data_IF_079212148937
#
_entry.id   IF_079212148937
#
_cell.length_a   1.000
_cell.length_b   1.000
_cell.length_c   1.000
_cell.angle_alpha   90.00
_cell.angle_beta   90.00
_cell.angle_gamma   90.00
#
_symmetry.space_group_name_H-M   'P 1'
#
loop_
_entity.id
_entity.type
_entity.pdbx_description
1 polymer ?
#
# COMPACT_ATOMS: atom_id res chain seq x y z
N UNK A 1 -74.71 -10.74 -18.59
CA UNK A 1 -75.04 -11.25 -17.16
C UNK A 1 -74.30 -10.37 -16.06
N UNK A 2 -74.51 -9.50 -15.50
CA UNK A 2 -75.49 -9.05 -14.28
C UNK A 2 -74.19 -9.57 -12.93
N UNK A 3 -74.17 -8.21 -12.66
CA UNK A 3 -73.93 -8.23 -10.82
C UNK A 3 -72.38 -8.68 -10.58
N UNK A 4 -71.87 -8.10 -9.31
CA UNK A 4 -72.72 -7.15 -7.86
C UNK A 4 -71.12 -6.56 -7.95
N UNK A 5 -71.75 -5.23 -7.38
CA UNK A 5 -70.81 -4.32 -5.99
C UNK A 5 -71.25 -4.80 -4.69
N UNK A 6 -70.27 -4.95 -4.22
CA UNK A 6 -70.53 -4.74 -2.15
C UNK A 6 -69.43 -4.30 -1.73
N UNK A 7 -69.33 -2.87 -1.55
CA UNK A 7 -69.00 -1.80 -0.81
C UNK A 7 -68.28 -2.05 0.52
N UNK A 8 -67.01 -1.41 0.75
CA UNK A 8 -67.19 -1.89 2.41
C UNK A 8 -65.82 -0.53 2.56
N UNK A 9 -66.69 0.17 2.72
CA UNK A 9 -65.84 1.74 3.95
C UNK A 9 -65.23 1.31 4.88
N UNK A 10 -64.59 2.45 5.27
CA UNK A 10 -63.79 2.29 6.67
C UNK A 10 -63.00 1.35 7.22
N UNK A 11 -61.67 1.68 7.14
CA UNK A 11 -60.56 1.52 7.94
C UNK A 11 -59.14 2.83 7.17
N UNK A 12 -59.38 4.09 7.45
CA UNK A 12 -58.25 4.88 7.75
C UNK A 12 -58.44 5.82 8.88
N UNK A 13 -57.96 5.36 10.39
CA UNK A 13 -57.58 6.36 11.05
C UNK A 13 -56.49 5.48 12.23
N UNK A 14 -55.70 5.11 12.05
CA UNK A 14 -54.69 4.69 13.09
C UNK A 14 -53.21 4.54 12.95
N UNK A 15 -52.35 5.25 12.01
CA UNK A 15 -51.35 4.98 12.08
C UNK A 15 -50.60 6.17 11.64
N UNK A 16 -50.58 6.68 13.16
CA UNK A 16 -49.73 8.58 13.33
C UNK A 16 -49.29 7.61 14.73
N UNK A 17 -47.87 8.25 14.63
CA UNK A 17 -46.87 8.47 15.97
C UNK A 17 -46.34 6.69 16.35
N UNK A 18 -45.51 6.43 15.77
CA UNK A 18 -44.29 5.51 16.46
C UNK A 18 -43.37 5.73 15.52
N UNK A 19 -42.75 7.32 14.81
CA UNK A 19 -42.16 7.53 14.13
C UNK A 19 -40.74 7.60 15.25
N UNK A 20 -40.21 6.26 15.60
CA UNK A 20 -38.95 5.46 16.08
C UNK A 20 -37.80 6.72 15.92
N UNK A 21 -37.76 7.92 16.73
CA UNK A 21 -36.16 9.13 16.25
C UNK A 21 -35.27 8.02 16.03
N UNK A 22 -35.55 7.29 14.64
CA UNK A 22 -34.22 6.76 14.17
C UNK A 22 -32.64 7.55 15.30
N UNK A 23 -31.90 6.81 15.42
CA UNK A 23 -30.41 7.35 16.30
C UNK A 23 -29.55 8.11 14.82
N UNK A 24 -29.43 9.28 15.53
CA UNK A 24 -28.96 9.84 14.26
C UNK A 24 -27.71 9.22 13.49
N UNK A 25 -27.10 9.09 12.68
CA UNK A 25 -25.96 8.71 12.00
C UNK A 25 -24.96 9.17 12.67
N UNK A 26 -24.51 9.95 13.16
CA UNK A 26 -23.66 9.95 14.51
C UNK A 26 -23.75 9.35 15.79
N UNK A 27 -25.24 9.57 16.10
CA UNK A 27 -25.22 8.68 17.36
C UNK A 27 -24.77 7.05 17.20
N UNK A 28 -25.59 6.49 16.07
CA UNK A 28 -24.73 5.21 16.01
C UNK A 28 -23.81 4.74 15.93
N UNK A 29 -22.41 6.00 15.11
CA UNK A 29 -20.91 6.06 15.25
C UNK A 29 -20.58 5.71 15.94
N UNK A 30 -20.87 6.93 17.10
CA UNK A 30 -20.79 6.86 18.68
C UNK A 30 -20.98 5.35 19.33
N UNK A 31 -22.20 5.11 19.27
CA UNK A 31 -22.59 3.92 19.83
C UNK A 31 -21.41 2.61 19.41
N UNK A 32 -21.25 2.23 18.05
CA UNK A 32 -20.49 1.51 17.27
C UNK A 32 -19.19 1.47 17.87
N UNK A 33 -18.31 2.68 18.31
CA UNK A 33 -17.33 2.93 18.79
C UNK A 33 -17.13 2.78 20.14
N UNK A 34 -17.72 3.22 21.06
CA UNK A 34 -17.98 2.54 22.50
C UNK A 34 -18.26 1.17 22.51
N UNK A 35 -18.96 0.41 21.75
CA UNK A 35 -19.20 -1.05 21.59
C UNK A 35 -17.91 -2.04 21.62
N UNK A 36 -16.79 -1.11 20.34
CA UNK A 36 -15.81 -1.69 19.86
C UNK A 36 -14.77 -1.57 20.87
N UNK A 37 -14.89 -0.45 21.60
CA UNK A 37 -13.74 -0.05 22.71
C UNK A 37 -14.25 -0.57 23.83
N UNK A 38 -15.36 -1.26 24.44
CA UNK A 38 -15.98 -2.15 25.49
C UNK A 38 -15.44 -3.67 25.12
N UNK A 39 -15.50 -3.86 24.01
CA UNK A 39 -15.47 -5.47 23.05
C UNK A 39 -13.84 -5.52 23.31
N UNK A 40 -13.21 -4.67 23.13
CA UNK A 40 -11.34 -4.43 22.87
C UNK A 40 -10.58 -4.74 24.47
N UNK A 41 -11.62 -3.45 25.07
CA UNK A 41 -10.83 -3.58 26.59
C UNK A 41 -11.15 -4.86 27.41
N UNK A 42 -12.14 -5.54 27.35
CA UNK A 42 -12.57 -7.00 27.76
C UNK A 42 -12.65 -8.02 27.13
N UNK A 43 -11.85 -7.90 26.02
CA UNK A 43 -11.34 -9.38 25.15
C UNK A 43 -10.52 -8.92 24.08
N UNK A 44 -9.35 -7.87 23.92
CA UNK A 44 -8.33 -7.31 23.17
C UNK A 44 -7.14 -7.97 23.44
N UNK A 45 -6.46 -8.44 23.13
CA UNK A 45 -5.05 -9.20 23.11
C UNK A 45 -4.26 -8.92 21.61
N UNK A 46 -4.14 -8.10 21.26
CA UNK A 46 -3.08 -7.79 20.16
C UNK A 46 -1.71 -8.42 20.11
N UNK A 47 -1.31 -8.69 21.40
CA UNK A 47 -0.43 -9.69 21.57
C UNK A 47 -0.60 -10.96 21.06
N UNK A 48 -1.55 -11.73 21.26
CA UNK A 48 -1.85 -12.88 20.93
C UNK A 48 -1.73 -13.07 19.23
N UNK A 49 -2.04 -11.98 18.31
CA UNK A 49 -1.66 -11.84 17.10
C UNK A 49 -0.65 -11.56 16.90
N UNK A 50 0.33 -11.54 17.40
CA UNK A 50 1.61 -11.75 16.74
C UNK A 50 2.14 -13.18 16.61
N UNK A 51 2.65 -13.10 15.34
CA UNK A 51 2.97 -14.51 14.73
C UNK A 51 4.32 -14.84 15.46
N UNK A 52 4.95 -16.16 15.88
CA UNK A 52 5.86 -16.32 16.40
C UNK A 52 7.07 -17.32 15.37
N UNK A 53 8.02 -18.19 15.15
CA UNK A 53 8.42 -19.10 14.37
C UNK A 53 8.57 -18.20 13.00
N UNK A 54 8.14 -19.53 12.21
CA UNK A 54 8.32 -19.44 11.10
C UNK A 54 7.93 -18.31 10.20
N UNK A 55 6.77 -18.26 10.83
CA UNK A 55 5.87 -16.82 10.12
C UNK A 55 5.99 -15.45 10.37
N UNK A 56 6.75 -15.21 11.49
CA UNK A 56 7.19 -14.05 12.45
C UNK A 56 9.01 -14.06 11.17
N UNK A 57 9.08 -15.11 10.78
CA UNK A 57 10.85 -14.46 9.89
C UNK A 57 10.91 -13.29 8.96
N UNK A 58 11.82 -12.70 9.06
CA UNK A 58 12.40 -12.28 7.88
C UNK A 58 13.24 -13.02 7.67
N UNK A 59 13.19 -13.83 6.23
CA UNK A 59 13.99 -14.50 5.59
C UNK A 59 15.01 -13.46 4.59
N UNK A 60 16.21 -13.82 5.03
CA UNK A 60 17.66 -13.19 4.68
C UNK A 60 18.32 -13.69 3.05
N UNK A 61 18.46 -13.46 2.28
CA UNK A 61 19.21 -14.04 0.95
C UNK A 61 20.05 -13.55 -0.04
N UNK A 62 20.89 -13.73 -0.57
CA UNK A 62 21.57 -13.06 -1.55
C UNK A 62 20.99 -13.03 -2.43
N UNK A 63 20.07 -13.72 -3.11
CA UNK A 63 19.18 -14.31 -4.37
C UNK A 63 17.87 -14.17 -4.25
N UNK A 64 17.09 -13.90 -5.47
CA UNK A 64 15.39 -14.35 -5.07
C UNK A 64 15.06 -15.85 -5.91
N UNK A 65 14.89 -16.42 -4.71
CA UNK A 65 15.07 -17.76 -4.89
C UNK A 65 12.89 -18.24 -5.28
N UNK A 66 12.99 -19.28 -5.71
CA UNK A 66 10.84 -19.52 -6.14
C UNK A 66 10.66 -20.11 -4.40
N UNK A 67 11.65 -20.48 -3.99
CA UNK A 67 11.06 -21.44 -1.94
C UNK A 67 11.10 -20.23 -1.33
N UNK A 68 11.45 -18.87 -1.32
CA UNK A 68 11.57 -18.17 -0.67
C UNK A 68 10.11 -17.05 -0.69
N UNK A 69 10.14 -16.91 -2.34
CA UNK A 69 9.12 -16.68 -2.53
C UNK A 69 7.58 -17.26 -2.25
N UNK A 70 7.59 -18.63 -2.64
CA UNK A 70 6.46 -19.37 -1.94
C UNK A 70 6.20 -19.60 -0.57
N UNK A 71 7.26 -19.15 -0.04
CA UNK A 71 6.85 -18.77 1.72
C UNK A 71 6.28 -17.27 2.05
N UNK A 72 6.78 -16.52 1.14
CA UNK A 72 6.30 -14.95 1.53
C UNK A 72 4.79 -14.90 1.00
N UNK A 73 4.80 -15.40 -0.43
CA UNK A 73 3.23 -15.71 -0.54
C UNK A 73 2.64 -16.36 0.32
N UNK A 74 2.38 -17.22 1.00
CA UNK A 74 1.75 -18.49 1.04
C UNK A 74 1.87 -17.66 2.81
N UNK A 75 2.16 -16.50 3.17
CA UNK A 75 2.30 -16.02 5.06
C UNK A 75 2.71 -16.94 5.57
N UNK A 76 3.87 -17.43 4.89
CA UNK A 76 4.57 -18.63 5.84
C UNK A 76 5.80 -17.92 6.58
N UNK A 77 6.28 -16.87 5.79
CA UNK A 77 7.27 -15.31 6.39
C UNK A 77 6.46 -14.47 6.00
N UNK A 78 6.88 -13.35 7.32
CA UNK A 78 6.79 -12.03 7.44
C UNK A 78 7.25 -11.16 6.27
N UNK A 79 8.34 -11.29 5.46
CA UNK A 79 9.02 -10.74 5.14
C UNK A 79 10.64 -11.00 4.27
N UNK A 80 10.80 -10.79 3.15
CA UNK A 80 11.81 -11.41 2.15
C UNK A 80 13.23 -10.29 2.17
N UNK A 81 14.24 -10.56 2.59
CA UNK A 81 14.88 -9.54 2.18
C UNK A 81 16.39 -9.96 1.65
N UNK A 82 16.52 -9.12 -0.06
CA UNK A 82 17.45 -9.91 -0.71
C UNK A 82 18.61 -9.32 -0.70
N UNK A 83 19.81 -9.14 -0.40
CA UNK A 83 20.80 -7.93 -0.38
C UNK A 83 21.36 -8.10 -1.68
N UNK A 84 22.28 -6.92 -1.70
CA UNK A 84 22.92 -6.60 -2.64
C UNK A 84 21.90 -6.52 -4.22
N UNK A 85 20.43 -7.13 -4.02
CA UNK A 85 19.37 -7.19 -5.27
C UNK A 85 20.06 -6.15 -6.03
N UNK A 86 20.61 -5.07 -6.13
CA UNK A 86 20.91 -4.41 -7.10
C UNK A 86 22.03 -3.74 -6.45
N UNK A 87 23.02 -3.68 -7.75
CA UNK A 87 24.22 -3.27 -7.81
C UNK A 87 24.65 -2.16 -6.72
N UNK A 88 24.99 -1.76 -5.73
CA UNK A 88 25.23 -1.00 -4.59
C UNK A 88 25.72 0.14 -5.21
N UNK A 89 26.60 0.20 -5.58
CA UNK A 89 27.18 1.99 -6.61
C UNK A 89 26.21 1.88 -7.56
N UNK A 90 25.88 1.20 -8.54
CA UNK A 90 24.66 1.64 -9.25
C UNK A 90 23.46 2.16 -9.01
N UNK A 91 22.98 1.37 -7.19
CA UNK A 91 21.78 1.95 -7.09
C UNK A 91 21.88 3.20 -6.27
N UNK A 92 23.08 3.47 -5.57
CA UNK A 92 23.32 4.87 -5.14
C UNK A 92 23.35 6.39 -6.02
N UNK A 93 24.07 5.71 -7.34
CA UNK A 93 24.13 6.98 -8.32
C UNK A 93 22.48 7.20 -8.83
N UNK A 94 21.67 6.12 -8.88
CA UNK A 94 20.65 6.43 -9.48
C UNK A 94 19.65 7.09 -8.30
N UNK A 95 20.04 6.62 -7.49
CA UNK A 95 19.48 7.39 -6.16
C UNK A 95 19.83 8.97 -5.92
N UNK A 96 20.85 9.30 -6.24
CA UNK A 96 20.90 10.34 -6.10
C UNK A 96 20.71 11.18 -7.20
N UNK A 97 20.53 10.41 -8.74
CA UNK A 97 19.94 11.11 -10.25
C UNK A 97 18.03 11.78 -9.88
N UNK A 98 17.79 10.64 -8.98
CA UNK A 98 16.21 10.86 -8.58
C UNK A 98 16.74 12.16 -7.42
N UNK A 99 16.96 12.31 -6.53
CA UNK A 99 17.26 13.09 -5.27
C UNK A 99 17.31 14.27 -6.04
N UNK A 100 18.14 14.83 -7.27
CA UNK A 100 18.19 15.52 -8.02
C UNK A 100 17.30 16.11 -8.91
N UNK A 101 16.40 14.75 -9.37
CA UNK A 101 15.04 15.11 -10.17
C UNK A 101 14.40 16.03 -9.14
N UNK A 102 14.22 15.19 -7.89
CA UNK A 102 12.99 15.85 -6.92
C UNK A 102 12.94 16.89 -6.52
N UNK A 103 14.79 17.32 -6.82
CA UNK A 103 14.18 19.21 -6.38
C UNK A 103 13.55 20.19 -7.39
N UNK A 104 13.03 19.58 -8.45
CA UNK A 104 12.18 20.32 -9.57
C UNK A 104 11.05 19.34 -9.42
N UNK A 105 10.45 18.26 -9.63
CA UNK A 105 9.40 17.47 -9.94
C UNK A 105 8.84 16.27 -8.89
N UNK A 106 8.79 16.72 -7.79
CA UNK A 106 7.98 15.87 -6.83
C UNK A 106 6.82 16.16 -6.79
N UNK A 107 6.22 14.94 -6.86
CA UNK A 107 4.40 15.29 -6.67
C UNK A 107 4.22 14.28 -5.40
N UNK A 108 3.82 15.20 -4.47
CA UNK A 108 3.48 14.11 -2.84
C UNK A 108 2.72 13.15 -3.03
N UNK A 109 2.87 12.03 -2.36
CA UNK A 109 2.13 10.95 -2.21
C UNK A 109 1.07 11.05 -1.64
N UNK A 110 -0.56 10.64 -1.84
CA UNK A 110 -1.46 10.51 -1.18
C UNK A 110 -1.51 9.28 -0.48
N UNK A 111 -2.27 8.93 0.24
CA UNK A 111 -2.56 7.80 1.26
C UNK A 111 -4.40 8.37 1.46
N UNK A 112 -4.90 7.16 0.72
CA UNK A 112 -6.17 6.96 1.34
C UNK A 112 -6.50 6.26 2.84
N UNK A 113 -7.13 7.36 3.54
CA UNK A 113 -7.21 7.49 5.01
C UNK A 113 -9.43 7.26 4.83
N UNK A 114 -9.72 6.98 6.70
CA UNK A 114 -10.92 6.92 6.50
C UNK A 114 -11.33 8.65 6.39
N UNK A 115 -11.12 9.45 6.07
CA UNK A 115 -11.02 10.66 5.88
C UNK A 115 -10.66 11.53 4.84
N UNK A 116 -10.61 10.29 3.89
CA UNK A 116 -9.89 10.84 2.23
C UNK A 116 -8.59 10.39 1.91
N UNK A 117 -8.02 11.37 0.83
CA UNK A 117 -6.62 11.76 0.79
C UNK A 117 -6.24 12.25 1.21
N UNK A 118 -5.15 12.15 2.57
CA UNK A 118 -4.08 12.92 2.88
C UNK A 118 -2.66 12.66 2.31
N UNK A 119 -2.62 14.44 2.76
CA UNK A 119 -0.33 14.19 1.86
C UNK A 119 0.28 13.70 3.15
N UNK A 120 1.23 12.52 2.38
CA UNK A 120 2.07 11.74 3.21
C UNK A 120 3.72 12.45 2.98
N UNK A 121 4.40 12.50 4.21
CA UNK A 121 6.04 13.03 4.08
C UNK A 121 6.56 12.45 2.83
N UNK A 122 5.81 11.55 2.07
CA UNK A 122 6.66 10.65 0.72
C UNK A 122 6.34 11.78 0.04
N UNK A 123 7.70 12.03 -1.10
CA UNK A 123 7.25 12.57 -2.58
C UNK A 123 7.37 10.72 -3.44
N UNK A 124 6.85 11.00 -4.77
CA UNK A 124 7.25 10.19 -5.97
C UNK A 124 7.53 10.92 -6.90
N UNK A 125 8.19 10.33 -7.70
CA UNK A 125 8.42 10.93 -8.98
C UNK A 125 8.23 9.83 -10.36
N UNK A 126 8.05 10.70 -11.38
CA UNK A 126 7.46 9.71 -12.51
C UNK A 126 6.26 10.87 -12.99
N UNK A 127 6.41 10.22 -14.20
CA UNK A 127 5.57 10.98 -15.34
C UNK A 127 3.89 10.46 -15.02
N UNK A 128 3.57 9.91 -14.01
CA UNK A 128 2.29 9.50 -13.95
C UNK A 128 1.81 9.74 -11.65
N UNK A 129 1.21 9.95 -11.94
CA UNK A 129 0.51 9.91 -10.16
C UNK A 129 0.05 8.49 -10.02
N UNK A 130 -0.06 7.96 -8.83
CA UNK A 130 -0.47 6.79 -8.14
C UNK A 130 -1.42 6.29 -8.88
N UNK A 131 -2.04 5.18 -9.27
CA UNK A 131 -2.90 4.60 -9.76
C UNK A 131 -4.41 5.22 -9.06
N UNK A 132 -4.69 4.49 -7.63
CA UNK A 132 -5.37 4.78 -6.57
C UNK A 132 -5.45 6.15 -6.75
N UNK A 133 -4.79 7.43 -6.64
CA UNK A 133 -5.53 8.55 -6.49
C UNK A 133 -5.69 9.05 -7.96
N UNK A 134 -5.28 8.22 -9.30
CA UNK A 134 -6.12 8.96 -10.46
C UNK A 134 -7.45 8.33 -10.77
N UNK A 135 -7.67 7.43 -9.75
CA UNK A 135 -9.02 6.31 -10.02
C UNK A 135 -10.35 7.30 -8.62
N UNK A 136 -9.33 7.79 -7.65
CA UNK A 136 -10.00 9.06 -6.86
C UNK A 136 -10.23 9.88 -7.52
N UNK A 137 -9.32 11.13 -8.04
CA UNK A 137 -9.32 12.31 -9.15
C UNK A 137 -10.61 11.65 -10.04
N UNK A 138 -10.78 10.59 -10.85
CA UNK A 138 -11.51 10.67 -11.73
C UNK A 138 -12.91 10.19 -11.37
N UNK A 139 -13.20 9.67 -10.16
CA UNK A 139 -14.38 9.94 -9.06
C UNK A 139 -15.47 10.95 -8.83
N UNK A 140 -14.19 12.23 -8.36
CA UNK A 140 -14.07 13.71 -8.11
C UNK A 140 -14.81 14.05 -9.21
N UNK A 141 -14.48 13.78 -10.26
CA UNK A 141 -14.98 14.85 -11.77
C UNK A 141 -15.88 14.29 -11.96
N UNK A 142 -16.61 13.70 -11.93
CA UNK A 142 -17.81 12.85 -11.91
C UNK A 142 -18.45 13.95 -13.09
N UNK A 143 -18.63 15.26 -13.34
CA UNK A 143 -19.62 15.92 -14.58
C UNK A 143 -18.40 16.97 -15.28
N UNK A 144 -18.28 17.14 -16.25
CA UNK A 144 -17.82 17.48 -17.58
C UNK A 144 -16.83 17.51 -18.24
N UNK A 145 -16.95 17.80 -19.46
CA UNK A 145 -16.13 17.77 -20.77
C UNK A 145 -14.77 18.30 -20.24
N UNK A 146 -13.35 17.08 -20.01
CA UNK A 146 -11.91 17.74 -19.15
C UNK A 146 -11.25 16.26 -19.69
N UNK A 147 -9.96 16.44 -18.61
CA UNK A 147 -8.87 15.57 -19.20
C UNK A 147 -9.48 14.16 -18.08
N UNK A 148 -9.33 13.07 -18.45
CA UNK A 148 -9.55 11.87 -17.78
C UNK A 148 -8.25 11.55 -16.84
N UNK A 149 -8.25 11.82 -15.85
CA UNK A 149 -7.22 11.41 -14.99
C UNK A 149 -6.90 9.86 -15.05
N UNK A 150 -7.19 8.79 -15.57
CA UNK A 150 -7.29 7.36 -15.59
C UNK A 150 -6.61 7.23 -17.20
N UNK A 151 -6.77 8.27 -18.32
CA UNK A 151 -6.23 8.38 -19.43
C UNK A 151 -4.96 8.68 -19.45
N UNK A 152 -4.69 9.83 -18.59
CA UNK A 152 -3.25 10.68 -18.32
C UNK A 152 -2.55 9.90 -17.24
N UNK A 153 -2.87 8.68 -16.47
CA UNK A 153 -2.24 8.00 -15.84
C UNK A 153 -1.33 6.66 -17.02
N UNK A 154 -2.27 6.10 -17.72
CA UNK A 154 -1.86 5.32 -18.80
C UNK A 154 -0.65 6.15 -19.70
N UNK A 155 -0.88 7.36 -20.16
CA UNK A 155 -0.40 7.56 -20.87
C UNK A 155 1.24 7.88 -20.36
N UNK A 156 1.22 8.81 -18.83
CA UNK A 156 2.30 8.65 -17.88
C UNK A 156 3.40 7.62 -17.82
N UNK A 157 2.24 6.49 -17.56
CA UNK A 157 3.30 5.12 -16.92
C UNK A 157 4.03 4.78 -18.73
N UNK A 158 3.19 4.67 -19.69
CA UNK A 158 3.90 4.72 -20.86
C UNK A 158 5.25 5.33 -21.19
N UNK A 159 5.04 6.99 -21.29
CA UNK A 159 6.04 8.01 -21.06
C UNK A 159 6.94 7.84 -20.20
N UNK A 160 6.65 6.67 -18.79
CA UNK A 160 7.72 6.69 -17.66
C UNK A 160 8.89 5.75 -18.59
N UNK A 161 8.04 4.43 -18.48
CA UNK A 161 8.71 3.28 -19.23
C UNK A 161 9.68 3.69 -20.72
N UNK A 162 9.00 4.86 -21.63
CA UNK A 162 10.16 5.14 -22.49
C UNK A 162 10.89 5.58 -22.01
N UNK A 163 10.86 6.72 -21.12
CA UNK A 163 12.53 8.08 -20.68
C UNK A 163 13.17 6.56 -19.54
N UNK A 164 12.72 6.17 -18.75
CA UNK A 164 13.71 5.82 -18.06
C UNK A 164 14.79 4.62 -18.28
N UNK A 165 14.15 3.78 -19.58
CA UNK A 165 14.86 2.81 -20.54
C UNK A 165 15.49 3.35 -21.69
N UNK A 166 15.66 4.43 -21.74
CA UNK A 166 16.04 5.55 -22.77
C UNK A 166 16.78 6.44 -22.27
N UNK A 167 16.81 6.55 -20.66
CA UNK A 167 18.44 7.72 -20.08
C UNK A 167 19.63 6.47 -20.57
N UNK A 168 20.35 7.57 -21.36
CA UNK A 168 21.81 7.01 -21.21
C UNK A 168 22.52 6.49 -19.85
N UNK A 169 23.51 5.99 -19.84
CA UNK A 169 24.05 5.50 -18.52
C UNK A 169 25.20 6.89 -18.64
N UNK A 170 25.35 7.52 -17.24
CA UNK A 170 26.02 8.90 -17.27
C UNK A 170 27.04 8.79 -17.85
N UNK A 171 27.78 9.74 -18.68
CA UNK A 171 28.50 9.68 -20.04
C UNK A 171 30.09 9.12 -19.05
N UNK A 172 30.31 8.96 -17.75
CA UNK A 172 31.59 8.00 -17.93
C UNK A 172 32.24 7.06 -18.10
N UNK A 173 30.81 6.09 -18.55
CA UNK A 173 30.58 4.83 -19.16
C UNK A 173 30.86 5.07 -20.58
N UNK A 174 32.03 4.93 -21.61
CA UNK A 174 32.51 4.98 -22.77
C UNK A 174 31.54 4.31 -24.10
N UNK A 175 30.61 3.95 -23.74
CA UNK A 175 29.85 3.16 -24.39
C UNK A 175 28.55 3.97 -24.05
N UNK A 176 27.72 3.72 -25.31
CA UNK A 176 26.18 3.90 -25.69
C UNK A 176 25.52 3.03 -24.51
N UNK A 177 25.36 2.38 -23.48
CA UNK A 177 24.76 1.46 -23.15
C UNK A 177 23.32 2.19 -22.41
N UNK A 178 22.56 1.87 -22.36
CA UNK A 178 21.08 2.04 -21.69
C UNK A 178 20.85 1.63 -20.32
N UNK A 179 20.43 2.48 -19.27
CA UNK A 179 20.69 2.27 -17.89
C UNK A 179 19.72 0.81 -17.81
N UNK A 180 20.38 -0.23 -17.35
CA UNK A 180 19.46 -1.55 -17.00
C UNK A 180 18.52 -0.89 -15.63
N UNK A 181 17.01 -0.40 -15.36
CA UNK A 181 16.54 -0.15 -14.18
C UNK A 181 16.19 -0.70 -12.91
N UNK A 182 16.22 -1.12 -11.96
CA UNK A 182 15.69 -1.61 -10.65
C UNK A 182 14.50 -2.29 -10.84
N UNK A 183 13.53 -1.46 -11.21
CA UNK A 183 12.30 -2.20 -11.55
C UNK A 183 12.36 -3.42 -12.55
N UNK A 184 13.04 -3.27 -14.13
CA UNK A 184 12.82 -4.31 -14.75
C UNK A 184 14.11 -5.27 -14.51
N UNK A 185 14.87 -4.60 -13.42
CA UNK A 185 15.34 -6.30 -12.92
C UNK A 185 14.35 -7.00 -12.27
N UNK A 186 13.65 -6.58 -11.19
CA UNK A 186 12.86 -7.48 -10.35
C UNK A 186 11.85 -8.25 -11.46
N UNK A 187 11.45 -7.49 -12.66
CA UNK A 187 10.35 -8.28 -12.96
C UNK A 187 11.03 -9.09 -13.60
N UNK A 188 12.08 -8.92 -14.32
CA UNK A 188 12.83 -10.72 -14.65
C UNK A 188 13.11 -11.31 -14.02
N UNK A 189 13.70 -11.50 -12.78
CA UNK A 189 14.00 -12.05 -11.51
C UNK A 189 12.54 -12.70 -11.51
N UNK A 190 11.60 -12.03 -10.98
CA UNK A 190 10.28 -12.79 -10.68
C UNK A 190 9.75 -13.73 -11.93
N UNK A 191 10.05 -13.03 -13.03
CA UNK A 191 9.80 -14.08 -14.52
C UNK A 191 10.41 -14.85 -14.38
N UNK A 192 11.84 -15.22 -14.19
CA UNK A 192 12.40 -16.24 -13.87
C UNK A 192 12.28 -17.23 -12.59
N UNK A 193 11.57 -16.77 -11.29
CA UNK A 193 11.82 -17.46 -10.01
C UNK A 193 10.34 -17.69 -10.18
N UNK A 194 9.26 -17.38 -10.97
CA UNK A 194 7.79 -17.87 -10.99
C UNK A 194 7.62 -18.90 -11.84
N UNK A 195 6.80 -19.73 -11.59
CA UNK A 195 6.77 -21.17 -12.63
C UNK A 195 5.69 -20.40 -13.65
N UNK A 196 5.10 -19.88 -13.79
CA UNK A 196 4.42 -19.10 -14.77
C UNK A 196 4.54 -18.04 -15.24
N UNK A 197 5.67 -17.35 -14.66
CA UNK A 197 6.05 -15.83 -15.21
C UNK A 197 5.46 -14.56 -14.39
N UNK A 198 6.29 -13.95 -14.64
CA UNK A 198 5.78 -12.43 -14.04
C UNK A 198 5.31 -11.30 -15.03
N UNK A 199 4.60 -10.44 -14.90
CA UNK A 199 4.05 -9.67 -16.01
C UNK A 199 3.19 -8.25 -15.31
N UNK A 200 3.89 -7.25 -15.72
CA UNK A 200 2.65 -6.11 -15.62
C UNK A 200 1.15 -6.72 -15.60
N UNK A 201 0.30 -5.92 -14.63
CA UNK A 201 -0.77 -6.05 -14.44
C UNK A 201 -1.37 -5.58 -15.73
N UNK A 202 -2.58 -5.51 -16.07
CA UNK A 202 -2.84 -5.02 -17.42
C UNK A 202 -4.53 -4.35 -17.16
N UNK A 203 -5.46 -3.47 -17.59
CA UNK A 203 -6.82 -2.99 -17.39
C UNK A 203 -7.84 -4.36 -17.85
N UNK A 204 -8.51 -4.48 -17.26
CA UNK A 204 -9.40 -5.40 -17.87
C UNK A 204 -10.15 -4.93 -19.31
N UNK A 205 -9.61 -6.06 -20.18
CA UNK A 205 -10.20 -5.72 -21.77
C UNK A 205 -11.52 -5.16 -21.70
N UNK A 206 -11.37 -4.12 -21.94
CA UNK A 206 -12.45 -3.39 -22.55
C UNK A 206 -13.34 -3.77 -24.18
N UNK A 207 -14.38 -4.34 -24.68
CA UNK A 207 -15.10 -4.26 -25.92
C UNK A 207 -15.11 -2.80 -26.82
N UNK A 208 -14.08 -1.98 -26.29
CA UNK A 208 -14.17 -1.05 -27.05
C UNK A 208 -13.07 -0.94 -28.12
N UNK A 209 -13.65 -0.30 -29.10
CA UNK A 209 -12.79 -0.03 -30.71
C UNK A 209 -11.64 0.94 -30.67
N UNK A 210 -11.62 1.80 -29.68
CA UNK A 210 -10.47 2.53 -29.82
C UNK A 210 -9.63 2.39 -28.96
N UNK A 211 -9.30 1.27 -27.79
CA UNK A 211 -8.42 0.34 -27.23
C UNK A 211 -8.45 -0.79 -27.42
N UNK A 212 -8.08 -1.44 -28.40
CA UNK A 212 -7.66 -2.77 -28.77
C UNK A 212 -6.78 -3.77 -28.04
N UNK A 213 -5.99 -3.12 -27.13
CA UNK A 213 -5.02 -3.72 -26.25
C UNK A 213 -5.30 -3.37 -24.67
N UNK A 214 -5.57 -3.87 -23.69
CA UNK A 214 -5.21 -3.48 -22.32
C UNK A 214 -3.86 -3.05 -22.11
N UNK A 215 -4.15 -1.79 -21.29
CA UNK A 215 -3.18 -0.84 -21.19
C UNK A 215 -2.35 -1.48 -19.88
N UNK A 216 -0.84 -1.50 -19.53
CA UNK A 216 -0.01 -1.98 -18.35
C UNK A 216 -0.44 -0.74 -17.41
N UNK A 217 -0.72 -1.24 -16.07
CA UNK A 217 0.12 -0.97 -15.28
C UNK A 217 1.20 -0.43 -14.66
N UNK A 218 1.95 0.92 -13.67
CA UNK A 218 3.21 1.15 -13.66
C UNK A 218 3.25 0.11 -12.38
N UNK A 219 4.83 -0.56 -13.16
CA UNK A 219 5.42 -1.62 -12.24
C UNK A 219 5.36 -0.94 -10.77
N UNK A 220 5.79 0.59 -10.29
CA UNK A 220 6.40 0.78 -9.52
C UNK A 220 6.59 2.21 -9.72
N UNK A 221 6.83 3.36 -8.17
CA UNK A 221 6.91 5.01 -8.82
C UNK A 221 8.83 4.78 -8.24
N UNK A 222 9.35 5.41 -8.14
CA UNK A 222 10.54 6.00 -7.42
C UNK A 222 9.88 6.89 -5.85
N UNK A 223 10.30 6.70 -4.56
CA UNK A 223 9.87 7.49 -3.57
C UNK A 223 11.16 8.17 -2.56
N UNK A 224 10.91 9.01 -2.30
CA UNK A 224 11.71 10.28 -1.89
C UNK A 224 10.89 10.50 -0.60
N UNK A 225 11.89 10.24 0.43
CA UNK A 225 11.49 10.49 1.83
C UNK A 225 12.66 11.51 1.79
N UNK A 226 12.20 13.05 2.23
CA UNK A 226 12.81 13.72 2.74
C UNK A 226 12.59 14.44 4.30
N UNK A 227 14.00 14.00 5.27
CA UNK A 227 13.81 14.64 6.51
C UNK A 227 14.05 16.26 6.85
N UNK A 228 13.32 16.58 7.94
CA UNK A 228 12.38 15.88 8.68
C UNK A 228 11.29 15.23 8.35
N UNK A 229 10.70 14.15 8.39
CA UNK A 229 9.44 13.85 8.56
C UNK A 229 8.72 13.81 9.51
N UNK A 230 7.29 14.01 9.50
CA UNK A 230 6.52 13.87 10.80
C UNK A 230 6.70 13.00 11.76
N UNK A 231 6.99 11.77 11.33
CA UNK A 231 7.26 11.06 12.50
C UNK A 231 8.56 10.44 11.94
N UNK A 232 9.43 10.11 13.72
CA UNK A 232 10.76 9.86 13.51
C UNK A 232 11.04 8.44 13.10
N UNK A 233 10.05 7.76 13.23
CA UNK A 233 10.28 6.24 12.69
C UNK A 233 9.06 6.08 11.91
N UNK A 234 8.71 7.07 10.74
CA UNK A 234 7.81 6.93 9.48
C UNK A 234 6.27 6.63 10.47
N UNK A 235 5.39 6.58 10.14
CA UNK A 235 4.09 6.12 9.92
C UNK A 235 3.51 4.82 9.97
N UNK A 236 2.98 3.97 10.59
CA UNK A 236 2.74 2.54 10.82
C UNK A 236 1.39 2.90 10.10
N UNK A 237 1.04 1.53 9.32
CA UNK A 237 0.42 1.33 8.26
C UNK A 237 0.13 -0.54 7.75
N UNK A 238 -0.76 -0.03 7.22
CA UNK A 238 -1.21 -1.86 6.86
C UNK A 238 -1.67 -1.26 4.76
N UNK A 239 -1.24 -1.78 4.03
CA UNK A 239 -1.48 -1.62 2.51
C UNK A 239 -2.66 -2.33 2.40
N UNK A 240 -3.14 -2.90 2.70
CA UNK A 240 -4.37 -3.99 2.48
C UNK A 240 -4.63 -4.89 4.18
N UNK A 241 -6.25 -4.56 4.10
CA UNK A 241 -6.46 -5.20 5.19
C UNK A 241 -7.77 -6.46 5.13
N UNK A 242 -7.62 -6.61 3.49
CA UNK A 242 -8.49 -8.24 2.95
C UNK A 242 -7.75 -9.03 3.15
N UNK A 243 -8.22 -10.65 3.74
CA UNK A 243 -7.58 -11.48 3.46
C UNK A 243 -7.01 -11.48 2.64
N UNK A 244 -6.12 -12.74 2.50
CA UNK A 244 -5.26 -13.25 1.32
C UNK A 244 -6.03 -14.36 0.32
N UNK A 245 -6.14 -14.22 -0.98
CA UNK A 245 -6.86 -15.13 -1.32
C UNK A 245 -5.64 -16.07 -2.11
N UNK A 246 -5.92 -17.51 -1.80
CA UNK A 246 -5.44 -18.47 -2.67
C UNK A 246 -4.66 -18.09 -4.25
N UNK A 247 -5.56 -17.42 -5.08
CA UNK A 247 -5.02 -17.30 -5.85
C UNK A 247 -4.86 -15.93 -6.73
N UNK A 248 -5.33 -14.77 -5.41
CA UNK A 248 -4.26 -13.36 -5.77
C UNK A 248 -3.99 -13.03 -3.96
N UNK A 249 -3.04 -12.14 -4.21
CA UNK A 249 -2.76 -11.18 -3.39
C UNK A 249 -1.52 -9.92 -3.30
N UNK A 250 -1.71 -9.15 -2.74
CA UNK A 250 -1.11 -7.83 -2.17
C UNK A 250 0.15 -8.26 -1.78
N UNK A 251 1.44 -7.81 -2.46
CA UNK A 251 2.63 -7.40 -1.33
C UNK A 251 3.11 -6.61 -1.83
N UNK A 252 3.90 -6.01 -1.57
CA UNK A 252 4.81 -4.57 -1.50
C UNK A 252 6.56 -5.15 -1.42
N UNK A 253 7.12 -4.56 -2.29
CA UNK A 253 8.77 -4.83 -2.40
C UNK A 253 9.32 -3.14 -3.03
N UNK A 254 10.23 -3.33 -2.08
CA UNK A 254 11.30 -1.99 -2.50
C UNK A 254 12.52 -1.98 -2.38
N UNK A 255 12.91 -1.81 -3.66
CA UNK A 255 14.26 -1.58 -4.04
C UNK A 255 15.20 -0.39 -3.62
N UNK A 256 15.86 -0.31 -2.50
CA UNK A 256 16.57 0.73 -1.74
C UNK A 256 17.29 1.14 -2.31
N UNK A 257 17.49 2.78 -3.01
CA UNK A 257 18.65 3.15 -4.14
C UNK A 257 19.16 4.04 -3.21
N UNK A 258 19.32 4.47 -2.09
CA UNK A 258 19.66 5.59 -1.35
C UNK A 258 19.22 5.30 0.18
N UNK A 259 20.51 6.08 0.85
CA UNK A 259 19.73 5.53 2.33
C UNK A 259 19.90 7.07 2.78
N UNK A 260 19.28 7.81 4.25
CA UNK A 260 20.18 9.03 4.30
C UNK A 260 21.03 9.01 5.41
N UNK A 261 22.01 10.02 4.87
CA UNK A 261 23.05 10.50 5.43
C UNK A 261 23.27 10.46 6.97
N UNK A 262 23.77 9.44 8.01
CA UNK A 262 24.54 9.79 9.17
C UNK A 262 25.48 11.33 9.05
N UNK A 263 24.64 12.13 9.10
CA UNK A 263 25.57 13.71 9.08
C UNK A 263 24.97 14.00 10.91
N UNK A 264 26.07 13.98 11.77
CA UNK A 264 25.85 14.76 13.13
C UNK A 264 25.19 14.75 13.65
N UNK A 265 23.93 14.08 13.79
CA UNK A 265 22.61 14.47 14.80
C UNK A 265 23.12 13.51 15.50
N UNK A 266 23.70 14.00 17.04
CA UNK A 266 22.95 13.07 18.46
C UNK A 266 22.00 12.60 18.52
N UNK A 267 21.68 11.64 17.67
CA UNK A 267 20.43 10.47 17.88
C UNK A 267 20.54 9.44 17.14
N UNK A 268 20.35 8.44 17.31
CA UNK A 268 20.76 7.10 17.20
C UNK A 268 20.67 6.91 15.92
N UNK A 269 21.70 6.37 15.46
CA UNK A 269 22.14 6.55 13.75
C UNK A 269 21.99 4.92 13.27
N UNK A 270 21.14 4.11 13.92
CA UNK A 270 21.16 2.92 13.88
C UNK A 270 19.66 2.44 13.11
N UNK A 271 19.32 3.54 13.24
CA UNK A 271 17.77 3.14 12.63
C UNK A 271 17.22 4.15 11.55
N UNK A 272 18.11 4.97 10.94
CA UNK A 272 17.99 5.86 9.82
C UNK A 272 17.83 4.72 8.54
N UNK A 273 16.16 5.11 7.73
CA UNK A 273 15.27 4.42 6.80
C UNK A 273 15.64 3.09 7.11
N UNK A 274 15.36 2.40 8.65
CA UNK A 274 15.22 0.93 8.86
C UNK A 274 13.28 0.94 8.24
N UNK A 275 13.09 -0.28 8.13
CA UNK A 275 11.83 -0.90 8.22
C UNK A 275 11.60 -1.26 9.53
N UNK A 276 10.77 -0.98 10.12
CA UNK A 276 9.74 -1.92 11.16
C UNK A 276 8.92 -2.39 10.61
N UNK A 277 8.81 -3.68 10.86
CA UNK A 277 7.68 -4.93 10.37
C UNK A 277 6.94 -5.14 11.67
N UNK A 278 6.06 -5.40 12.21
CA UNK A 278 5.04 -6.37 12.96
C UNK A 278 4.42 -7.34 12.27
N UNK A 279 4.71 -8.96 12.80
CA UNK A 279 4.32 -9.66 12.27
C UNK A 279 2.97 -10.22 12.55
N UNK A 280 2.06 -9.52 12.51
CA UNK A 280 0.57 -9.34 13.41
C UNK A 280 -0.23 -10.33 11.83
N UNK A 281 -0.63 -11.47 12.10
CA UNK A 281 -1.47 -12.63 12.36
C UNK A 281 -2.82 -12.59 12.34
N UNK A 282 -3.83 -11.59 11.59
CA UNK A 282 -5.36 -11.67 11.70
C UNK A 282 -5.84 -12.84 11.38
N UNK A 283 -6.23 -13.80 11.72
CA UNK A 283 -6.65 -14.72 11.31
C UNK A 283 -8.20 -14.83 11.39
N UNK A 284 -9.02 -14.20 11.73
CA UNK A 284 -10.65 -14.53 11.76
C UNK A 284 -11.04 -13.28 11.76
N UNK A 285 -12.67 -13.12 11.67
CA UNK A 285 -13.12 -11.97 12.04
C UNK A 285 -13.43 -11.56 12.94
N UNK A 286 -13.28 -12.61 14.18
CA UNK A 286 -12.86 -12.60 16.03
C UNK A 286 -12.35 -11.47 16.06
N UNK A 287 -10.87 -12.13 15.61
CA UNK A 287 -9.63 -11.43 15.88
C UNK A 287 -9.64 -10.13 15.93
N UNK A 288 -10.13 -9.78 14.34
CA UNK A 288 -10.48 -8.33 14.34
C UNK A 288 -11.31 -7.36 14.59
N UNK A 289 -12.53 -8.30 15.24
CA UNK A 289 -13.36 -7.38 15.95
C UNK A 289 -13.32 -7.34 17.72
N UNK A 290 -12.42 -8.46 17.96
CA UNK A 290 -11.59 -7.88 19.38
C UNK A 290 -10.61 -6.81 19.77
N UNK A 291 -10.04 -6.63 18.37
CA UNK A 291 -8.84 -5.42 18.49
C UNK A 291 -9.37 -4.40 17.59
N UNK A 292 -10.74 -4.33 16.90
CA UNK A 292 -11.06 -3.54 16.31
C UNK A 292 -10.96 -1.93 16.24
N UNK A 293 -10.74 -1.03 17.49
CA UNK A 293 -10.25 0.03 17.55
C UNK A 293 -8.51 0.28 17.68
N UNK A 294 -7.66 -0.80 17.71
CA UNK A 294 -6.43 -0.87 17.63
C UNK A 294 -6.15 -1.10 15.92
N UNK A 295 -6.87 -2.00 15.41
CA UNK A 295 -6.95 -2.50 13.95
C UNK A 295 -7.73 -1.32 13.03
N UNK A 296 -8.36 -0.32 13.99
CA UNK A 296 -8.98 0.08 12.94
C UNK A 296 -7.80 1.67 12.86
N UNK A 297 -6.89 2.09 13.86
CA UNK A 297 -5.60 3.47 13.71
C UNK A 297 -4.90 2.41 12.74
N UNK A 298 -4.54 1.20 12.56
CA UNK A 298 -3.68 1.22 11.11
C UNK A 298 -3.85 1.83 9.92
N UNK A 299 -5.29 2.36 9.51
CA UNK A 299 -5.93 3.30 8.57
C UNK A 299 -5.99 5.19 8.70
N UNK A 300 -5.78 5.70 10.46
CA UNK A 300 -5.23 6.61 10.71
C UNK A 300 -3.90 7.12 10.39
N UNK A 301 -3.94 8.54 10.58
CA UNK A 301 -2.41 9.02 10.23
C UNK A 301 -2.52 9.78 11.54
N UNK A 302 -3.50 10.58 12.36
CA UNK A 302 -3.58 11.09 13.44
C UNK A 302 -2.49 11.17 14.30
N UNK A 303 -1.64 11.71 15.69
CA UNK A 303 -0.54 11.17 16.33
C UNK A 303 -1.50 10.52 17.51
N UNK A 304 -2.57 10.23 17.77
CA UNK A 304 -2.70 9.84 19.27
C UNK A 304 -2.91 8.29 18.40
N UNK A 305 -3.62 7.65 17.63
CA UNK A 305 -3.62 6.52 16.81
C UNK A 305 -2.15 5.82 16.71
N UNK A 306 -1.15 6.89 16.20
CA UNK A 306 -0.02 6.69 15.65
C UNK A 306 1.13 6.21 17.28
N UNK A 307 0.82 7.19 18.39
CA UNK A 307 1.29 6.46 19.30
C UNK A 307 1.05 5.41 20.62
N UNK A 308 -0.71 5.15 20.17
CA UNK A 308 -1.25 3.95 20.44
C UNK A 308 -0.75 2.77 20.26
N UNK A 309 -0.78 2.80 18.63
CA UNK A 309 0.37 1.23 18.00
C UNK A 309 1.52 1.29 18.40
N UNK A 310 2.05 2.26 18.51
CA UNK A 310 3.65 2.20 18.93
C UNK A 310 3.77 1.16 20.17
N UNK A 311 2.54 1.99 20.98
CA UNK A 311 2.29 0.68 23.08
C UNK A 311 1.76 -0.15 22.50
N UNK A 312 0.57 -0.58 21.63
CA UNK A 312 0.35 -1.73 21.35
C UNK A 312 0.70 -3.14 21.26
N UNK A 313 1.60 -2.25 20.07
CA UNK A 313 1.90 -3.83 18.69
C UNK A 313 3.39 -4.37 19.61
N UNK A 314 3.86 -4.07 20.40
CA UNK A 314 5.07 -4.34 21.02
C UNK A 314 6.45 -4.45 20.20
N UNK A 315 7.36 -5.11 19.74
CA UNK A 315 8.54 -5.33 19.38
C UNK A 315 8.23 -5.62 18.03
N UNK A 316 8.81 -4.62 17.10
CA UNK A 316 9.33 -5.20 15.38
C UNK A 316 10.18 -6.02 15.25
N UNK A 317 9.87 -6.91 14.11
CA UNK A 317 11.17 -6.97 13.06
C UNK A 317 11.65 -5.54 12.85
N UNK A 318 12.91 -5.25 13.07
CA UNK A 318 13.52 -4.61 12.13
C UNK A 318 14.43 -4.98 11.62
N UNK A 319 14.13 -4.34 10.04
CA UNK A 319 15.28 -4.67 8.41
C UNK A 319 15.77 -3.27 8.23
N UNK A 320 17.03 -3.62 8.54
CA UNK A 320 18.17 -2.47 7.85
C UNK A 320 18.52 -2.34 6.81
N UNK A 321 18.01 -2.24 5.50
CA UNK A 321 17.95 -2.57 4.41
C UNK A 321 19.49 -1.27 3.77
N UNK A 322 20.48 -2.00 2.92
CA UNK A 322 21.36 -1.11 2.51
C UNK A 322 21.10 -0.66 0.80
N UNK A 323 21.90 0.37 0.48
CA UNK A 323 21.50 0.83 -1.22
C UNK A 323 22.21 -0.61 -2.06
N UNK A 324 21.07 -1.00 -3.16
CA UNK A 324 21.21 -1.81 -3.73
C UNK A 324 20.09 -2.62 -3.27
N UNK A 325 19.71 -3.46 -2.20
CA UNK A 325 18.80 -4.12 -1.22
C UNK A 325 17.31 -4.55 -1.77
N UNK A 326 16.79 -5.05 -1.88
CA UNK A 326 15.40 -5.95 -2.17
C UNK A 326 14.49 -5.93 -1.09
N UNK A 327 13.84 -5.55 -0.45
CA UNK A 327 12.73 -5.55 0.68
C UNK A 327 11.20 -6.06 -0.13
N UNK A 328 10.68 -7.14 0.76
CA UNK A 328 9.46 -7.95 -0.25
C UNK A 328 8.45 -7.78 1.19
N UNK A 329 7.30 -7.60 1.50
CA UNK A 329 6.25 -7.90 2.14
C UNK A 329 5.35 -8.35 1.91
N UNK A 330 4.74 -9.33 2.60
CA UNK A 330 3.06 -9.97 2.95
C UNK A 330 2.93 -8.57 3.29
N UNK A 331 1.30 -8.11 2.61
CA UNK A 331 0.56 -6.72 3.40
C UNK A 331 -0.78 -6.89 3.57
N UNK A 332 -1.05 -8.52 3.22
CA UNK A 332 -2.63 -8.61 3.27
C UNK A 332 -2.46 -9.18 4.99
N UNK A 333 -3.69 -9.87 5.48
CA UNK A 333 -3.87 -10.89 6.77
C UNK A 333 -3.79 -12.20 6.36
N UNK A 334 -3.98 -12.99 7.08
CA UNK A 334 -3.83 -14.86 7.05
C UNK A 334 -5.49 -15.00 6.93
N UNK A 335 -6.01 -15.84 6.10
CA UNK A 335 -6.91 -16.51 5.76
C UNK A 335 -7.60 -16.49 6.91
#
# INVERSE_FOLDING_TARGET
MFCRAIGARHRRACLAEHSRSFVSDDGRREALSQFFQLVETRFGNIESLMDEGSAAETIVSDELRPEHLARLLAHDATALHVRNFYERGTAIRIGNDLIEESVHNTNNWRVSTSRGLESSDVGTLGMHSPFNVATAKARQLNQGEGIDPVNEYFEGVQAEFKIRRRMPASARETGQFYRFWPLDKLRLELEESWPSGAGLAREEATKSADKPYPRPFGGGLPRIMKGPTRWKRGFIHVDELGPLDPFRGLFSANIYLKMPEIGDAKKSPEDAGSLYVWPLGVRSRLDWYRNAVTMSSLSAQDAASQIDLWHSLGQPNVIRPEPGDLVMLCTQRVR
#
